data_IF_626923242371
#
_entry.id   IF_626923242371
#
_cell.length_a   1.000
_cell.length_b   1.000
_cell.length_c   1.000
_cell.angle_alpha   90.00
_cell.angle_beta   90.00
_cell.angle_gamma   90.00
#
_symmetry.space_group_name_H-M   'P 1'
#
loop_
_entity.id
_entity.type
_entity.pdbx_description
1 polymer ?
#
# COMPACT_ATOMS: atom_id res chain seq x y z
N UNK A 1 15.21 -14.68 -1.98
CA UNK A 1 14.24 -13.56 -1.63
C UNK A 1 14.14 -12.27 -2.07
N UNK A 2 13.85 -11.06 -2.52
CA UNK A 2 13.65 -9.88 -2.21
C UNK A 2 12.46 -9.65 -3.04
N UNK A 3 11.28 -9.59 -1.70
CA UNK A 3 10.02 -9.27 -1.76
C UNK A 3 10.29 -7.89 -2.09
N UNK A 4 9.94 -7.44 -3.32
CA UNK A 4 10.21 -6.03 -3.95
C UNK A 4 9.34 -5.37 -3.03
N UNK A 5 9.55 -4.62 -2.07
CA UNK A 5 8.89 -3.69 -1.36
C UNK A 5 8.17 -2.70 -1.89
N UNK A 6 6.55 -2.83 -1.78
CA UNK A 6 6.03 -1.65 -2.51
C UNK A 6 6.08 -0.95 -1.46
N UNK A 7 6.89 0.70 -1.85
CA UNK A 7 7.54 1.87 -1.40
C UNK A 7 6.23 2.72 -0.78
N UNK A 8 4.79 2.23 -1.70
CA UNK A 8 3.77 2.74 -1.36
C UNK A 8 3.11 2.50 -0.17
N UNK A 9 3.16 1.17 -0.32
CA UNK A 9 2.36 0.64 0.76
C UNK A 9 2.82 0.25 2.26
N UNK A 10 4.50 0.55 2.12
CA UNK A 10 5.32 0.90 2.86
C UNK A 10 5.37 2.18 3.87
N UNK A 11 5.05 3.00 2.90
CA UNK A 11 4.86 4.61 3.52
C UNK A 11 3.23 4.69 4.20
N UNK A 12 2.30 4.00 3.36
CA UNK A 12 0.43 4.29 3.97
C UNK A 12 0.62 3.30 5.54
N UNK A 13 1.63 2.54 5.58
CA UNK A 13 1.71 1.83 6.81
C UNK A 13 2.09 2.76 7.89
N UNK A 14 3.33 3.43 7.79
CA UNK A 14 3.96 4.35 8.40
C UNK A 14 2.99 5.51 8.82
N UNK A 15 2.51 5.82 7.74
CA UNK A 15 1.36 7.01 7.68
C UNK A 15 0.26 7.18 8.75
N UNK A 16 -0.21 5.29 8.77
CA UNK A 16 -1.71 5.28 9.55
C UNK A 16 -1.12 4.40 11.28
N UNK A 17 0.80 3.97 11.36
CA UNK A 17 0.93 4.32 12.62
C UNK A 17 1.52 5.80 13.30
N UNK A 18 1.69 6.40 12.32
CA UNK A 18 1.89 8.47 13.36
C UNK A 18 0.40 8.43 13.35
N UNK A 19 -0.58 8.30 12.18
CA UNK A 19 -1.69 8.82 12.43
C UNK A 19 -2.29 8.54 13.88
N UNK A 20 -2.35 6.85 14.39
CA UNK A 20 -2.54 6.29 15.49
C UNK A 20 -1.69 7.34 17.04
N UNK A 21 -0.88 7.73 16.61
CA UNK A 21 0.47 8.55 17.38
C UNK A 21 -0.51 9.90 17.60
N UNK A 22 -0.48 10.70 16.90
CA UNK A 22 -1.31 11.90 16.62
C UNK A 22 -2.67 11.95 17.42
N UNK A 23 -3.46 10.57 17.04
CA UNK A 23 -4.78 10.37 18.09
C UNK A 23 -4.34 10.36 19.31
N UNK A 24 -3.67 9.74 19.72
CA UNK A 24 -3.33 8.98 21.18
C UNK A 24 -2.77 10.55 21.81
N UNK A 25 -1.80 11.47 21.09
CA UNK A 25 -1.90 12.43 21.67
C UNK A 25 -2.88 14.11 21.66
N UNK A 26 -3.53 13.66 21.35
CA UNK A 26 -5.28 14.66 20.92
C UNK A 26 -5.40 15.15 19.66
N UNK A 27 -4.76 15.27 18.62
CA UNK A 27 -4.36 15.70 17.55
C UNK A 27 -5.53 15.31 16.69
N UNK A 28 -6.32 15.52 16.69
CA UNK A 28 -7.80 14.74 15.67
C UNK A 28 -7.52 14.97 14.61
N UNK A 29 -7.62 16.42 14.29
CA UNK A 29 -7.65 16.54 12.88
C UNK A 29 -6.58 16.40 12.05
N UNK A 30 -5.52 16.27 12.67
CA UNK A 30 -4.49 16.04 11.77
C UNK A 30 -4.51 14.40 11.87
N UNK A 31 -4.79 13.38 12.47
CA UNK A 31 -4.84 11.85 12.53
C UNK A 31 -5.72 11.83 10.95
N UNK A 32 -6.80 12.38 11.25
CA UNK A 32 -7.68 12.15 10.57
C UNK A 32 -7.57 12.36 8.72
N UNK A 33 -6.45 13.57 8.93
CA UNK A 33 -5.91 14.10 7.19
C UNK A 33 -5.16 13.35 7.05
N UNK A 34 -3.97 12.66 7.97
CA UNK A 34 -2.92 11.50 7.52
C UNK A 34 -3.34 9.96 7.25
N UNK A 35 -4.74 9.78 8.21
CA UNK A 35 -5.32 8.49 7.71
C UNK A 35 -5.94 8.27 6.76
N UNK A 36 -6.49 9.50 6.07
CA UNK A 36 -7.38 9.85 4.93
C UNK A 36 -5.84 9.87 3.29
N UNK A 37 -4.96 10.22 3.91
CA UNK A 37 -3.77 10.54 2.95
C UNK A 37 -3.32 8.96 2.61
N UNK A 38 -2.82 8.23 4.15
CA UNK A 38 -2.47 6.99 3.64
C UNK A 38 -3.24 6.40 3.27
N UNK A 39 -4.94 6.53 3.28
CA UNK A 39 -5.81 5.02 2.42
C UNK A 39 -5.04 5.24 0.81
N UNK A 40 -5.46 6.82 0.33
CA UNK A 40 -5.47 6.79 -0.81
C UNK A 40 -3.92 6.36 -1.67
N UNK A 41 -2.75 6.52 -0.58
CA UNK A 41 -1.55 6.18 -1.04
C UNK A 41 -1.63 4.15 -1.06
N UNK A 42 -2.38 4.00 -0.20
CA UNK A 42 -2.46 2.52 -0.12
C UNK A 42 -3.02 1.97 -1.44
N UNK A 43 -4.21 2.45 -1.89
CA UNK A 43 -5.01 2.47 -2.69
C UNK A 43 -4.18 2.39 -3.88
N UNK A 44 -3.27 3.08 -4.59
CA UNK A 44 -2.36 3.85 -5.69
C UNK A 44 -1.67 2.54 -5.41
N UNK A 45 -0.47 1.78 -4.07
CA UNK A 45 0.06 0.73 -4.42
C UNK A 45 -0.52 -0.24 -4.60
N UNK A 46 -1.68 -0.84 -4.18
CA UNK A 46 -2.60 -2.11 -4.75
C UNK A 46 -2.46 -2.10 -6.01
N UNK A 47 -3.31 -0.54 -6.75
CA UNK A 47 -3.05 -0.81 -8.13
C UNK A 47 -1.78 -0.84 -9.32
N UNK A 48 -1.10 -0.58 -8.51
CA UNK A 48 0.63 -0.84 -8.97
C UNK A 48 1.01 -1.85 -9.22
N UNK A 49 0.14 -3.01 -7.98
CA UNK A 49 1.15 -4.03 -8.09
C UNK A 49 -0.17 -5.37 -8.64
N UNK A 50 -1.29 -4.53 -9.05
CA UNK A 50 -2.01 -5.28 -10.10
C UNK A 50 -1.62 -5.13 -11.42
N UNK A 51 -1.29 -4.23 -11.95
CA UNK A 51 -0.74 -3.93 -13.37
C UNK A 51 0.49 -4.60 -13.37
N UNK A 52 0.81 -5.00 -12.79
CA UNK A 52 2.71 -5.86 -12.88
C UNK A 52 1.62 -7.03 -13.93
N UNK A 53 2.21 -6.97 -15.30
CA UNK A 53 2.17 -8.41 -15.94
C UNK A 53 2.87 -9.64 -15.30
N UNK A 54 1.71 -10.98 -15.08
CA UNK A 54 2.81 -11.99 -14.81
C UNK A 54 3.16 -12.53 -15.84
N UNK A 55 3.94 -13.46 -15.76
CA UNK A 55 4.62 -14.21 -16.55
C UNK A 55 3.49 -15.45 -16.68
N UNK A 56 2.61 -15.90 -17.48
CA UNK A 56 1.45 -16.44 -17.76
C UNK A 56 2.13 -18.29 -18.68
N UNK A 57 2.59 -19.38 -17.66
CA UNK A 57 2.63 -20.18 -18.46
C UNK A 57 1.64 -20.76 -19.21
N UNK A 58 1.95 -20.71 -20.76
CA UNK A 58 1.24 -20.77 -22.02
C UNK A 58 1.75 -22.90 -22.13
N UNK A 59 0.52 -23.23 -21.78
CA UNK A 59 0.95 -25.02 -21.97
C UNK A 59 0.90 -25.13 -23.20
N UNK A 60 2.00 -25.80 -23.70
CA UNK A 60 2.36 -26.01 -25.11
C UNK A 60 0.82 -27.05 -25.61
N UNK A 61 0.86 -26.98 -26.49
CA UNK A 61 -0.75 -27.78 -27.43
C UNK A 61 0.06 -29.71 -27.08
N UNK A 62 -0.75 -30.23 -26.43
CA UNK A 62 -0.81 -31.28 -26.51
C UNK A 62 -0.60 -32.22 -27.75
N UNK A 63 0.47 -33.06 -28.21
CA UNK A 63 0.73 -34.06 -28.96
C UNK A 63 -0.49 -35.30 -28.91
#
# INVERSE_FOLDING_TARGET
>A
MTVRSNKALDLARMMIKQAKLLKGAGLIAEAKALARRAIEINAIGHQATRLRAQPVRIAGPRR
#
